data_IF_323509889132
#
_entry.id   IF_323509889132
#
_cell.length_a   1.000
_cell.length_b   1.000
_cell.length_c   1.000
_cell.angle_alpha   90.00
_cell.angle_beta   90.00
_cell.angle_gamma   90.00
#
_symmetry.space_group_name_H-M   'P 1'
#
loop_
_entity.id
_entity.type
_entity.pdbx_description
1 polymer ?
#
# COMPACT_ATOMS: atom_id res chain seq x y z
N UNK A 1 13.62 4.81 4.72
CA UNK A 1 13.38 4.38 3.66
C UNK A 1 12.51 5.15 2.39
N UNK A 2 13.19 5.39 1.30
CA UNK A 2 12.67 6.11 0.53
C UNK A 2 12.25 5.09 -1.07
N UNK A 3 11.35 5.03 -1.05
CA UNK A 3 10.53 4.27 -2.32
C UNK A 3 10.42 5.20 -3.43
N UNK A 4 10.53 5.17 -4.69
CA UNK A 4 10.30 5.85 -6.18
C UNK A 4 8.60 5.78 -5.98
N UNK A 5 8.87 7.57 -6.54
CA UNK A 5 7.08 7.49 -6.54
C UNK A 5 6.15 7.19 -7.45
N UNK A 6 5.09 6.91 -7.66
CA UNK A 6 4.68 7.00 -9.06
C UNK A 6 3.51 8.63 -8.94
N UNK A 7 4.50 9.33 -10.28
CA UNK A 7 3.96 10.98 -10.07
C UNK A 7 2.96 11.18 -11.13
N UNK A 8 2.27 10.81 -12.54
CA UNK A 8 1.74 10.68 -13.45
C UNK A 8 0.21 9.89 -13.27
N UNK A 9 -0.48 10.60 -13.48
CA UNK A 9 -2.19 10.32 -13.33
C UNK A 9 -2.54 9.14 -14.55
N UNK A 10 -1.50 9.13 -15.61
CA UNK A 10 -1.75 8.05 -16.59
C UNK A 10 -1.38 6.73 -16.23
N UNK A 11 0.02 6.96 -14.62
CA UNK A 11 0.60 5.46 -14.24
C UNK A 11 -0.08 5.03 -13.29
N UNK A 12 -0.94 5.90 -12.23
CA UNK A 12 -2.23 5.35 -11.70
C UNK A 12 -2.78 4.94 -12.27
N UNK A 13 -3.55 5.04 -13.32
CA UNK A 13 -4.48 5.32 -14.15
C UNK A 13 -4.08 3.21 -14.74
N UNK A 14 -3.21 2.92 -14.97
CA UNK A 14 -2.44 2.12 -15.61
C UNK A 14 -2.76 0.95 -14.56
N UNK A 15 -2.19 1.56 -13.51
CA UNK A 15 -2.43 0.66 -12.22
C UNK A 15 -3.42 -0.03 -12.13
N UNK A 16 -4.24 1.03 -11.80
CA UNK A 16 -5.80 0.77 -11.92
C UNK A 16 -6.35 -0.18 -12.73
N UNK A 17 -6.36 0.41 -13.84
CA UNK A 17 -7.23 -0.82 -14.75
C UNK A 17 -6.57 -2.38 -15.03
N UNK A 18 -5.17 -2.06 -15.30
CA UNK A 18 -3.95 -3.25 -15.21
C UNK A 18 -3.89 -4.35 -14.09
N UNK A 19 -3.71 -3.63 -13.00
CA UNK A 19 -2.95 -4.41 -11.85
C UNK A 19 -3.91 -5.28 -11.06
N UNK A 20 -3.67 -6.10 -10.01
CA UNK A 20 -4.48 -6.80 -9.59
C UNK A 20 -4.63 -5.93 -8.09
N UNK A 21 -5.96 -6.06 -7.90
CA UNK A 21 -6.42 -5.51 -6.74
C UNK A 21 -6.70 -5.92 -5.41
N UNK A 22 -6.40 -5.85 -4.56
CA UNK A 22 -6.65 -6.85 -2.85
C UNK A 22 -7.42 -5.61 -2.28
N UNK A 23 -8.80 -6.01 -1.80
CA UNK A 23 -9.20 -4.65 -0.85
C UNK A 23 -9.60 -4.97 0.56
N UNK A 24 -9.43 -3.86 1.61
CA UNK A 24 -9.44 -4.32 2.68
C UNK A 24 -10.46 -3.33 3.44
N UNK A 25 -11.37 -3.42 4.13
CA UNK A 25 -12.08 -2.03 5.19
C UNK A 25 -10.82 -1.00 5.30
N UNK A 26 -9.95 -1.82 5.90
CA UNK A 26 -8.57 -0.52 6.22
C UNK A 26 -7.36 0.23 5.30
N UNK A 27 -7.56 -0.73 4.06
CA UNK A 27 -6.95 -0.49 2.95
C UNK A 27 -7.01 -1.12 1.74
N UNK A 28 -6.50 -0.28 0.61
CA UNK A 28 -7.37 -0.97 -0.61
C UNK A 28 -5.69 -1.21 -1.30
N UNK A 29 -4.92 -2.29 -1.55
CA UNK A 29 -3.79 -2.31 -2.32
C UNK A 29 -3.77 -2.56 -3.66
N UNK A 30 -2.91 -1.83 -4.57
CA UNK A 30 -3.14 -2.08 -6.41
C UNK A 30 -1.54 -2.58 -6.51
N UNK A 31 -1.58 -3.80 -7.48
CA UNK A 31 0.04 -4.23 -7.79
C UNK A 31 -0.39 -4.31 -9.10
N UNK A 32 0.46 -3.32 -9.91
CA UNK A 32 0.76 -3.71 -11.48
C UNK A 32 2.55 -3.72 -11.72
N UNK A 33 2.27 -4.52 -12.99
CA UNK A 33 3.75 -4.50 -13.77
C UNK A 33 4.24 -3.19 -14.42
N UNK A 34 5.83 -2.57 -14.27
CA UNK A 34 5.88 -1.70 -14.91
C UNK A 34 7.03 -2.44 -16.09
N UNK A 35 8.12 -1.54 -16.07
CA UNK A 35 8.61 -2.08 -17.23
C UNK A 35 10.61 -1.46 -16.96
N UNK A 36 10.47 -0.75 -15.77
CA UNK A 36 11.36 0.33 -15.16
C UNK A 36 12.68 -0.63 -14.65
N UNK A 37 12.69 -1.77 -14.41
CA UNK A 37 13.54 -2.69 -13.39
C UNK A 37 13.85 -2.05 -11.84
N UNK A 38 12.54 -1.41 -11.61
CA UNK A 38 12.89 -1.29 -9.86
C UNK A 38 10.90 -0.31 -9.67
N UNK A 39 10.47 -0.74 -8.44
CA UNK A 39 9.47 -0.24 -7.78
C UNK A 39 9.36 1.15 -7.67
N UNK A 40 7.82 1.49 -7.82
CA UNK A 40 7.34 2.63 -7.72
C UNK A 40 6.06 2.31 -6.69
N UNK A 41 5.63 3.66 -6.06
CA UNK A 41 4.73 3.49 -5.01
C UNK A 41 4.17 4.85 -5.08
N UNK A 42 2.73 4.59 -5.11
CA UNK A 42 1.39 5.43 -5.00
C UNK A 42 0.55 5.76 -3.67
N UNK A 43 0.62 6.49 -3.14
CA UNK A 43 -0.32 7.05 -1.94
C UNK A 43 -1.80 7.66 -2.09
N UNK A 44 -2.67 7.45 -2.18
CA UNK A 44 -3.52 7.62 -2.61
C UNK A 44 -4.94 8.13 -1.86
N UNK A 45 -4.96 9.17 -1.29
CA UNK A 45 -6.09 9.28 -0.23
C UNK A 45 -7.10 10.55 -0.91
N UNK A 46 -8.43 10.35 -1.21
CA UNK A 46 -9.30 10.99 -2.20
C UNK A 46 -10.71 12.10 -1.24
N UNK A 47 -11.17 12.35 -1.42
CA UNK A 47 -11.85 13.72 -0.80
C UNK A 47 -12.75 12.94 0.28
N UNK A 48 -12.77 11.25 -0.04
CA UNK A 48 -14.06 10.77 0.81
C UNK A 48 -13.96 10.19 1.83
N UNK A 49 -12.11 10.40 2.21
CA UNK A 49 -11.28 10.07 3.96
C UNK A 49 -11.57 11.25 4.48
N UNK A 50 -11.24 12.70 4.02
CA UNK A 50 -12.19 13.36 4.79
C UNK A 50 -11.26 14.56 4.26
N UNK A 51 -10.80 15.68 5.08
CA UNK A 51 -10.08 17.16 4.57
C UNK A 51 -8.63 16.91 4.73
N UNK A 52 -8.24 17.82 3.92
CA UNK A 52 -6.58 17.51 3.80
C UNK A 52 -6.21 17.35 4.99
N UNK A 53 -5.91 17.79 5.86
CA UNK A 53 -5.03 16.93 7.39
C UNK A 53 -5.34 15.93 7.37
N UNK A 54 -6.52 15.22 7.10
CA UNK A 54 -6.85 13.83 7.52
C UNK A 54 -5.98 13.11 6.62
N UNK A 55 -6.19 13.47 4.76
CA UNK A 55 -5.51 12.86 3.88
C UNK A 55 -4.30 12.71 4.10
N UNK A 56 -3.67 13.72 4.52
CA UNK A 56 -2.45 13.98 4.77
C UNK A 56 -1.83 12.82 5.72
N UNK A 57 -2.91 12.75 6.99
CA UNK A 57 -2.40 11.47 7.89
C UNK A 57 -2.99 10.16 7.40
N UNK A 58 -3.54 9.84 6.63
CA UNK A 58 -3.95 8.66 5.93
C UNK A 58 -2.47 8.42 4.83
N UNK A 59 -2.25 9.72 4.62
CA UNK A 59 -0.79 9.37 3.75
C UNK A 59 -0.07 8.68 4.38
N UNK A 60 0.71 9.74 5.69
CA UNK A 60 1.73 9.26 6.83
C UNK A 60 1.89 7.86 7.37
N UNK A 61 0.46 7.12 7.77
CA UNK A 61 0.24 5.83 7.91
C UNK A 61 0.59 4.75 7.06
N UNK A 62 0.02 5.04 6.17
CA UNK A 62 0.35 4.13 4.85
C UNK A 62 2.03 4.06 4.55
N UNK A 63 2.47 5.28 4.84
CA UNK A 63 4.03 5.21 4.35
C UNK A 63 4.76 4.49 5.88
N UNK A 64 4.64 5.09 6.56
CA UNK A 64 5.10 4.12 8.22
C UNK A 64 4.96 3.05 7.55
N UNK A 65 3.63 2.21 7.28
CA UNK A 65 3.42 0.80 7.50
C UNK A 65 4.33 0.26 6.18
N UNK A 66 4.51 1.37 4.77
CA UNK A 66 5.15 0.24 3.83
C UNK A 66 7.28 0.75 4.10
N UNK A 67 6.86 1.14 4.58
CA UNK A 67 8.41 1.35 5.16
C UNK A 67 8.64 0.31 6.21
N UNK A 68 8.14 -0.38 6.76
CA UNK A 68 8.12 -1.01 7.66
C UNK A 68 8.16 -2.71 7.04
N UNK A 69 7.25 -2.59 5.94
CA UNK A 69 6.72 -4.37 5.67
C UNK A 69 7.38 -4.08 4.44
N UNK A 70 7.50 -3.35 3.35
CA UNK A 70 7.99 -3.42 1.80
C UNK A 70 9.35 -3.42 1.95
N UNK A 71 10.53 -4.33 1.10
CA UNK A 71 11.58 -3.50 0.38
C UNK A 71 11.62 -2.86 -0.16
N UNK A 72 12.55 -1.99 -0.46
CA UNK A 72 12.85 -0.85 -1.58
C UNK A 72 12.76 -1.25 -3.03
N UNK A 73 12.95 -2.19 -3.08
CA UNK A 73 13.14 -2.83 -4.67
C UNK A 73 12.59 -4.41 -4.52
N UNK A 74 11.25 -4.50 -4.86
CA UNK A 74 11.21 -5.94 -5.32
C UNK A 74 10.43 -6.22 -6.83
N UNK A 75 11.39 -5.65 -7.93
CA UNK A 75 11.42 -5.74 -9.27
C UNK A 75 10.50 -4.81 -9.63
N UNK A 76 10.53 -4.95 -11.29
CA UNK A 76 9.86 -3.96 -12.02
C UNK A 76 8.36 -4.10 -11.53
N UNK A 77 7.50 -3.65 -10.23
CA UNK A 77 5.86 -3.69 -10.17
C UNK A 77 6.08 -2.30 -9.71
N UNK A 78 4.55 -1.45 -9.51
CA UNK A 78 4.12 -0.64 -9.32
C UNK A 78 2.95 -0.82 -8.27
N UNK A 79 3.34 -0.17 -7.15
CA UNK A 79 2.29 -0.40 -5.83
C UNK A 79 1.75 0.78 -5.19
N UNK A 80 0.19 0.76 -5.60
CA UNK A 80 -0.46 1.69 -4.92
C UNK A 80 -1.68 1.21 -3.80
N UNK A 81 -1.51 1.91 -2.81
CA UNK A 81 -2.27 2.06 -1.51
C UNK A 81 -3.00 3.48 -1.67
N UNK A 82 -4.47 2.88 -1.54
CA UNK A 82 -5.49 3.60 -1.90
C UNK A 82 -6.41 3.88 -0.04
N UNK A 83 -6.02 4.88 0.95
CA UNK A 83 -6.73 5.00 2.05
C UNK A 83 -8.00 4.84 1.83
N UNK A 84 -8.83 4.23 2.93
CA UNK A 84 -9.98 3.90 2.86
C UNK A 84 -10.38 4.95 4.26
N UNK A 85 -11.86 5.33 4.36
CA UNK A 85 -12.14 5.90 5.74
C UNK A 85 -11.44 5.66 7.27
N UNK A 86 -11.76 4.33 7.54
CA UNK A 86 -10.21 3.69 8.84
C UNK A 86 -9.19 3.91 8.26
N UNK A 87 -8.65 4.79 7.58
CA UNK A 87 -7.03 4.76 7.51
C UNK A 87 -6.22 5.41 8.14
N UNK A 88 -6.90 6.77 8.03
CA UNK A 88 -6.72 7.83 8.50
C UNK A 88 -7.08 7.47 10.82
N UNK A 89 -7.65 6.95 11.11
CA UNK A 89 -7.93 6.74 11.96
C UNK A 89 -7.24 5.37 12.96
N UNK A 90 -6.31 4.81 12.17
CA UNK A 90 -5.40 3.39 12.51
C UNK A 90 -3.81 4.40 13.01
N UNK A 91 -3.16 3.57 13.58
CA UNK A 91 -1.98 3.58 14.07
C UNK A 91 -0.93 3.02 13.36
N UNK A 92 -0.17 3.41 12.24
CA UNK A 92 0.77 2.75 11.45
C UNK A 92 1.36 0.79 11.72
N UNK A 93 1.05 0.73 13.47
CA UNK A 93 1.58 -0.25 13.64
C UNK A 93 -0.06 -1.53 13.45
N UNK A 94 -0.86 -0.85 13.47
CA UNK A 94 -2.41 -1.26 12.86
C UNK A 94 -2.29 -1.39 12.18
N UNK A 95 -2.00 -1.02 10.79
CA UNK A 95 -1.89 -0.76 9.31
C UNK A 95 -1.28 -1.89 8.76
N UNK A 96 0.27 -1.91 9.98
CA UNK A 96 0.80 -2.85 9.44
C UNK A 96 0.18 -4.18 8.99
N UNK A 97 -0.52 -5.03 10.00
CA UNK A 97 -0.98 -6.22 9.84
C UNK A 97 -1.59 -6.26 8.88
N UNK A 98 -2.71 -5.52 8.51
CA UNK A 98 -3.13 -5.58 7.17
C UNK A 98 -2.45 -4.98 5.93
N UNK A 99 -1.43 -4.67 5.78
CA UNK A 99 -0.73 -4.41 5.17
C UNK A 99 0.22 -5.42 4.78
N UNK A 100 0.35 -6.44 5.97
CA UNK A 100 1.27 -7.99 5.45
C UNK A 100 0.30 -8.93 5.07
N UNK A 101 -0.80 -8.67 5.37
CA UNK A 101 -1.62 -9.93 4.33
C UNK A 101 -2.18 -9.21 3.33
N UNK A 102 -2.12 -8.10 2.97
CA UNK A 102 -2.41 -7.87 1.81
C UNK A 102 -0.84 -8.07 0.68
N UNK A 103 0.14 -7.77 1.04
CA UNK A 103 1.64 -8.63 0.39
C UNK A 103 1.37 -10.08 0.49
N UNK A 104 1.22 -10.47 1.13
CA UNK A 104 1.55 -11.99 1.58
C UNK A 104 0.26 -12.45 -0.57
N UNK A 105 -1.23 -11.99 0.32
CA UNK A 105 -1.81 -12.08 -1.40
C UNK A 105 -1.52 -11.89 -2.74
N UNK A 106 -0.61 -10.94 -2.57
CA UNK A 106 -0.13 -10.34 -3.82
C UNK A 106 0.95 -10.76 -4.31
N UNK A 107 1.75 -11.56 -3.21
CA UNK A 107 2.70 -12.78 -3.25
C UNK A 107 4.23 -11.93 -3.77
N UNK A 108 3.93 -10.77 -2.70
CA UNK A 108 5.05 -9.76 -2.67
C UNK A 108 6.21 -10.32 -1.19
N UNK A 109 7.39 -9.45 -1.33
CA UNK A 109 8.30 -10.36 -0.12
C UNK A 109 7.93 -9.29 0.62
N UNK A 110 7.98 -9.36 2.21
CA UNK A 110 7.51 -8.57 3.31
C UNK A 110 8.72 -8.69 4.54
N UNK A 111 9.59 -7.42 4.82
CA UNK A 111 10.60 -7.67 5.68
C UNK A 111 9.51 -8.12 7.05
N UNK A 112 8.53 -8.15 7.50
CA UNK A 112 8.31 -8.49 8.64
C UNK A 112 6.78 -9.30 8.74
N UNK A 113 7.47 -10.63 8.12
CA UNK A 113 5.71 -10.91 7.88
C UNK A 113 5.22 -11.66 9.28
N UNK A 114 3.81 -11.72 9.33
CA UNK A 114 3.17 -12.17 10.43
C UNK A 114 3.38 -13.24 10.85
N UNK A 115 3.77 -13.53 12.28
CA UNK A 115 3.70 -15.07 12.73
C UNK A 115 2.49 -15.83 12.29
N UNK A 116 2.55 -17.66 12.30
CA UNK A 116 1.19 -18.07 11.46
C UNK A 116 -0.28 -17.90 12.58
N UNK A 117 0.13 -17.65 13.84
CA UNK A 117 -0.62 -17.46 14.74
C UNK A 117 -2.08 -16.14 14.08
N UNK A 118 -0.93 -15.06 13.85
CA UNK A 118 -1.29 -13.83 13.82
C UNK A 118 -2.02 -14.23 11.90
N UNK A 119 -1.47 -14.28 10.83
CA UNK A 119 -1.99 -14.69 9.68
C UNK A 119 -3.19 -15.39 9.71
N UNK A 120 -3.59 -16.44 10.60
CA UNK A 120 -4.37 -17.31 10.56
C UNK A 120 -5.80 -16.38 11.35
N UNK A 121 -5.43 -15.29 11.54
CA UNK A 121 -6.67 -14.64 11.93
C UNK A 121 -7.31 -13.50 11.17
N UNK A 122 -8.25 -14.07 10.47
CA UNK A 122 -8.71 -12.75 9.50
C UNK A 122 -9.31 -11.60 9.79
#
# INVERSE_FOLDING_TARGET
>A
MRFRPICKNKEFSRVYTRGRCFVHPQLVLYVGKNRLGYTRVGLTATKKVGHAVVRNRARRVMRAALAAHLPENVGSVDIVLVARAQTAKLKSTQLEKTLSKLLAKAGLPDKKPLLPSEAGKA
#
